data_IF_900039930008
#
_entry.id   IF_900039930008
#
_cell.length_a   1.000
_cell.length_b   1.000
_cell.length_c   1.000
_cell.angle_alpha   90.00
_cell.angle_beta   90.00
_cell.angle_gamma   90.00
#
_symmetry.space_group_name_H-M   'P 1'
#
loop_
_entity.id
_entity.type
_entity.pdbx_description
1 polymer ?
#
# COMPACT_ATOMS: atom_id res chain seq x y z
N UNK A 1 -33.17 -9.28 19.52
CA UNK A 1 -31.47 -9.20 20.07
C UNK A 1 -31.20 -7.66 19.80
N UNK A 2 -30.31 -7.18 20.83
CA UNK A 2 -29.84 -5.76 20.31
C UNK A 2 -28.86 -5.70 19.21
N UNK A 3 -29.26 -4.83 18.37
CA UNK A 3 -28.34 -4.57 16.88
C UNK A 3 -26.95 -4.15 17.50
N UNK A 4 -26.69 -3.08 18.14
CA UNK A 4 -25.23 -2.64 19.09
C UNK A 4 -24.40 -3.87 19.02
N UNK A 5 -25.33 -5.08 19.80
CA UNK A 5 -24.32 -6.25 20.05
C UNK A 5 -23.95 -7.04 19.36
N UNK A 6 -24.68 -6.94 17.97
CA UNK A 6 -24.64 -7.82 17.18
C UNK A 6 -23.03 -7.27 16.15
N UNK A 7 -23.15 -6.22 15.93
CA UNK A 7 -22.58 -5.04 15.35
C UNK A 7 -21.00 -5.22 16.32
N UNK A 8 -20.59 -5.24 17.70
CA UNK A 8 -19.53 -5.30 18.03
C UNK A 8 -18.97 -7.34 18.13
N UNK A 9 -19.82 -7.72 18.03
CA UNK A 9 -19.67 -9.46 18.30
C UNK A 9 -19.13 -9.66 17.19
N UNK A 10 -19.37 -9.40 16.00
CA UNK A 10 -19.09 -9.46 14.43
C UNK A 10 -17.58 -8.52 14.41
N UNK A 11 -17.97 -7.31 15.01
CA UNK A 11 -16.50 -6.49 14.50
C UNK A 11 -15.09 -6.96 16.01
N UNK A 12 -15.63 -7.37 16.76
CA UNK A 12 -14.72 -8.17 17.36
C UNK A 12 -13.91 -9.82 16.93
N UNK A 13 -14.95 -10.13 16.17
CA UNK A 13 -14.52 -11.42 15.31
C UNK A 13 -13.48 -11.10 14.40
N UNK A 14 -13.54 -10.10 13.36
CA UNK A 14 -12.81 -9.20 12.71
C UNK A 14 -11.63 -8.64 13.17
N UNK A 15 -11.78 -8.37 14.24
CA UNK A 15 -10.39 -7.59 14.96
C UNK A 15 -9.61 -9.25 15.02
N UNK A 16 -10.28 -10.58 15.87
CA UNK A 16 -9.31 -11.47 15.98
C UNK A 16 -8.61 -11.98 14.90
N UNK A 17 -9.37 -11.88 14.04
CA UNK A 17 -9.08 -12.53 12.68
C UNK A 17 -8.09 -11.61 11.96
N UNK A 18 -8.08 -10.51 11.24
CA UNK A 18 -7.04 -9.46 11.06
C UNK A 18 -5.84 -9.29 12.24
N UNK A 19 -6.29 -9.15 13.17
CA UNK A 19 -5.09 -9.10 14.31
C UNK A 19 -4.05 -10.34 13.86
N UNK A 20 -4.67 -11.38 13.78
CA UNK A 20 -3.88 -12.85 13.90
C UNK A 20 -3.10 -12.72 12.45
N UNK A 21 -3.66 -12.72 11.26
CA UNK A 21 -3.25 -12.37 10.20
C UNK A 21 -1.88 -11.55 10.12
N UNK A 22 -1.97 -10.36 10.28
CA UNK A 22 -1.26 -9.16 9.77
C UNK A 22 0.38 -9.67 10.12
N UNK A 23 0.51 -10.49 11.11
CA UNK A 23 1.54 -11.50 11.63
C UNK A 23 1.98 -12.41 11.08
N UNK A 24 0.82 -13.09 10.12
CA UNK A 24 1.24 -14.47 9.53
C UNK A 24 1.60 -13.78 8.65
N UNK A 25 1.33 -12.83 7.68
CA UNK A 25 1.71 -12.51 6.56
C UNK A 25 3.20 -11.80 6.68
N UNK A 26 3.75 -11.64 7.66
CA UNK A 26 5.11 -11.53 7.75
C UNK A 26 6.19 -12.66 7.88
N UNK A 27 5.46 -13.76 7.78
CA UNK A 27 6.62 -15.26 7.87
C UNK A 27 6.68 -15.18 6.56
N UNK A 28 7.84 -15.21 5.86
CA UNK A 28 8.24 -15.60 4.70
C UNK A 28 7.58 -16.44 3.56
N UNK A 29 7.29 -17.67 4.38
CA UNK A 29 6.76 -18.35 3.46
C UNK A 29 5.24 -18.16 3.06
N UNK A 30 4.53 -17.33 3.87
CA UNK A 30 3.52 -17.11 3.87
C UNK A 30 3.25 -15.88 2.77
N UNK A 31 4.13 -14.85 3.00
CA UNK A 31 4.62 -13.65 2.25
C UNK A 31 5.16 -14.07 0.49
N UNK A 32 5.69 -14.87 0.59
CA UNK A 32 5.85 -15.31 -0.76
C UNK A 32 4.97 -15.75 -1.48
N UNK A 33 3.55 -16.21 -0.92
CA UNK A 33 2.27 -16.53 -1.81
C UNK A 33 1.52 -14.99 -1.55
N UNK A 34 1.35 -14.23 -0.33
CA UNK A 34 0.48 -13.15 0.16
C UNK A 34 0.85 -11.79 -0.64
N UNK A 35 2.32 -11.75 -0.82
CA UNK A 35 2.55 -10.64 -1.51
C UNK A 35 2.39 -10.33 -2.77
N UNK A 36 2.07 -9.08 -2.90
CA UNK A 36 1.76 -8.26 -4.29
C UNK A 36 0.12 -8.93 -4.84
N UNK A 37 -0.66 -10.11 -4.06
CA UNK A 37 -1.77 -10.48 -4.88
C UNK A 37 -3.01 -10.09 -3.94
N UNK A 38 -4.12 -10.22 -4.30
CA UNK A 38 -5.63 -9.60 -3.48
C UNK A 38 -5.40 -10.50 -1.89
N UNK A 39 -4.47 -11.03 -1.83
CA UNK A 39 -4.45 -11.41 -0.57
C UNK A 39 -4.47 -9.89 0.63
N UNK A 40 -3.63 -9.19 0.57
CA UNK A 40 -3.17 -8.60 1.69
C UNK A 40 -4.13 -7.00 1.37
N UNK A 41 -4.75 -7.32 0.01
CA UNK A 41 -6.24 -6.06 0.10
C UNK A 41 -7.39 -6.43 1.19
N UNK A 42 -7.35 -8.48 1.14
CA UNK A 42 -8.43 -8.84 1.58
C UNK A 42 -8.62 -8.67 3.57
N UNK A 43 -7.46 -8.44 3.99
CA UNK A 43 -6.52 -8.73 4.89
C UNK A 43 -6.88 -7.26 5.46
N UNK A 44 -6.73 -5.86 4.93
CA UNK A 44 -6.75 -5.03 5.16
C UNK A 44 -8.26 -4.27 4.87
N UNK A 45 -9.31 -4.70 3.95
CA UNK A 45 -10.83 -4.50 4.43
C UNK A 45 -11.44 -5.18 4.92
N UNK A 46 -10.65 -6.53 5.74
CA UNK A 46 -11.31 -7.31 6.87
C UNK A 46 -11.25 -6.05 8.51
N UNK A 47 -9.85 -6.04 8.42
CA UNK A 47 -9.69 -5.26 9.58
C UNK A 47 -10.64 -3.52 9.39
N UNK A 48 -10.35 -3.01 7.89
CA UNK A 48 -11.46 -1.75 7.96
C UNK A 48 -12.59 -1.86 8.00
N UNK A 49 -13.15 -2.88 7.32
CA UNK A 49 -14.91 -2.21 7.18
C UNK A 49 -15.57 -3.69 8.04
N UNK A 50 -14.41 -4.79 8.49
CA UNK A 50 -15.43 -5.74 9.09
C UNK A 50 -14.81 -5.50 10.53
N UNK A 51 -13.76 -5.27 10.73
CA UNK A 51 -13.21 -4.48 12.63
C UNK A 51 -13.79 -2.95 12.54
N UNK A 52 -13.17 -2.23 11.92
CA UNK A 52 -13.36 -0.68 12.34
C UNK A 52 -14.81 -0.39 11.79
N UNK A 53 -15.06 -0.80 11.13
CA UNK A 53 -16.58 -0.28 9.93
C UNK A 53 -17.62 -0.87 11.19
N UNK A 54 -17.69 -2.05 11.84
CA UNK A 54 -18.96 -2.45 12.28
C UNK A 54 -18.44 -1.78 13.67
N UNK A 55 -17.28 -1.83 13.81
CA UNK A 55 -17.31 -1.50 15.52
C UNK A 55 -17.65 0.16 15.75
N UNK A 56 -17.66 0.77 14.48
CA UNK A 56 -18.14 2.41 14.57
C UNK A 56 -19.97 2.27 14.41
N UNK A 57 -20.46 1.44 13.44
CA UNK A 57 -21.64 1.42 13.29
C UNK A 57 -22.58 0.84 14.63
N UNK A 58 -21.66 0.17 15.64
CA UNK A 58 -22.16 -0.70 17.06
C UNK A 58 -22.05 0.31 17.86
N UNK A 59 -21.12 1.72 18.06
CA UNK A 59 -20.46 2.29 18.97
C UNK A 59 -21.84 3.90 18.53
N UNK A 60 -22.23 4.00 16.91
CA UNK A 60 -23.38 5.48 16.44
C UNK A 60 -24.16 5.08 16.87
N UNK A 61 -24.65 3.64 16.80
CA UNK A 61 -26.05 2.87 17.34
C UNK A 61 -26.20 3.22 18.24
N UNK A 62 -25.13 2.90 19.52
CA UNK A 62 -25.76 3.32 21.03
C UNK A 62 -25.39 4.86 21.44
N UNK A 63 -24.60 5.60 20.69
CA UNK A 63 -23.61 6.95 20.92
C UNK A 63 -24.60 7.88 20.23
N UNK A 64 -25.60 8.29 19.26
CA UNK A 64 -26.35 9.25 18.47
C UNK A 64 -27.81 8.92 19.55
N UNK A 65 -28.34 8.19 20.13
CA UNK A 65 -29.47 8.65 20.61
C UNK A 65 -29.58 8.86 21.82
N UNK A 66 -28.27 9.27 22.73
CA UNK A 66 -27.79 9.32 23.87
C UNK A 66 -27.57 10.76 24.07
N UNK A 67 -26.86 11.36 23.01
CA UNK A 67 -26.27 12.17 22.65
C UNK A 67 -27.24 13.18 21.55
N UNK A 68 -28.09 12.56 21.37
CA UNK A 68 -28.94 13.65 21.15
C UNK A 68 -30.90 13.30 21.41
N UNK A 69 -30.16 12.81 22.81
CA UNK A 69 -31.40 12.62 24.20
C UNK A 69 -32.67 12.37 23.57
N UNK A 70 -32.96 11.00 22.43
CA UNK A 70 -34.05 10.70 21.41
C UNK A 70 -33.90 9.27 21.80
N UNK A 71 -35.32 8.40 21.06
CA UNK A 71 -34.84 6.86 20.76
C UNK A 71 -34.48 6.47 19.95
N UNK A 72 -33.54 6.05 19.49
CA UNK A 72 -33.34 5.41 18.38
C UNK A 72 -34.51 5.12 17.46
N UNK A 73 -34.57 6.07 15.88
CA UNK A 73 -35.17 6.19 14.68
C UNK A 73 -36.09 4.78 14.62
N UNK A 74 -35.53 3.20 14.34
CA UNK A 74 -35.52 2.37 13.96
C UNK A 74 -34.93 1.19 14.28
N UNK A 75 -35.15 -0.02 15.12
CA UNK A 75 -34.53 -1.18 15.34
C UNK A 75 -34.63 -1.89 14.46
N UNK A 76 -35.46 -2.13 13.54
CA UNK A 76 -35.17 -2.70 12.46
C UNK A 76 -34.61 -2.47 11.09
N UNK A 77 -34.50 -1.16 11.12
CA UNK A 77 -33.39 -0.42 10.31
C UNK A 77 -32.26 -0.83 10.62
N UNK A 78 -31.49 -0.97 11.88
CA UNK A 78 -30.30 -1.07 12.16
C UNK A 78 -30.06 -2.41 12.31
N UNK A 79 -30.91 -3.33 12.71
CA UNK A 79 -30.57 -4.63 12.06
C UNK A 79 -30.60 -5.13 10.99
N UNK A 80 -31.40 -4.48 9.81
CA UNK A 80 -31.04 -4.71 8.14
C UNK A 80 -29.63 -3.90 7.51
N UNK A 81 -29.21 -2.98 8.65
CA UNK A 81 -28.22 -2.42 8.37
C UNK A 81 -27.06 -3.54 8.52
N UNK A 82 -26.81 -4.28 9.54
CA UNK A 82 -26.19 -4.90 10.13
C UNK A 82 -26.11 -6.03 9.41
N UNK A 83 -27.40 -6.58 8.91
CA UNK A 83 -27.36 -8.10 8.06
C UNK A 83 -26.75 -7.69 6.65
N UNK A 84 -27.28 -6.53 6.21
CA UNK A 84 -26.29 -5.86 4.55
C UNK A 84 -24.96 -5.83 4.76
N UNK A 85 -24.26 -5.53 5.73
CA UNK A 85 -23.27 -5.05 6.19
C UNK A 85 -22.24 -6.20 6.51
N UNK A 86 -22.80 -7.07 7.23
CA UNK A 86 -22.42 -8.36 7.46
C UNK A 86 -22.11 -9.52 6.10
N UNK A 87 -23.52 -9.49 5.79
CA UNK A 87 -23.18 -10.40 4.48
C UNK A 87 -22.19 -9.86 3.52
N UNK A 88 -22.61 -8.44 3.43
CA UNK A 88 -21.83 -7.63 2.59
C UNK A 88 -20.09 -7.69 2.35
N UNK A 89 -19.68 -7.43 3.67
CA UNK A 89 -18.28 -8.23 3.90
C UNK A 89 -17.60 -9.20 3.76
N UNK A 90 -18.73 -10.52 3.74
CA UNK A 90 -18.05 -11.49 3.71
C UNK A 90 -18.36 -11.63 2.10
N UNK A 91 -19.41 -11.65 1.18
CA UNK A 91 -19.15 -11.50 0.01
C UNK A 91 -18.48 -10.64 -0.43
N UNK A 92 -17.89 -9.19 -0.02
CA UNK A 92 -16.74 -8.47 -0.51
C UNK A 92 -15.03 -9.44 -0.20
N UNK A 93 -14.94 -9.74 0.92
CA UNK A 93 -13.47 -10.28 1.20
C UNK A 93 -13.36 -11.66 0.70
N UNK A 94 -14.28 -12.15 0.89
CA UNK A 94 -13.91 -14.20 0.74
C UNK A 94 -13.68 -14.34 -0.53
N UNK A 95 -14.66 -13.84 -1.87
CA UNK A 95 -14.06 -13.60 -3.17
C UNK A 95 -12.31 -13.41 -3.36
N UNK A 96 -12.02 -11.94 -2.79
CA UNK A 96 -10.65 -11.17 -2.53
C UNK A 96 -9.58 -12.06 -2.13
N UNK A 97 -10.19 -13.18 -1.00
CA UNK A 97 -9.25 -13.94 -0.60
C UNK A 97 -8.95 -15.10 -1.08
N UNK A 98 -9.97 -15.60 -1.93
CA UNK A 98 -9.93 -16.63 -2.88
C UNK A 98 -8.98 -16.20 -4.22
N UNK A 99 -9.23 -14.95 -4.87
CA UNK A 99 -8.54 -14.48 -6.12
C UNK A 99 -7.59 -14.20 -5.39
N UNK A 100 -6.65 -13.95 -4.19
CA UNK A 100 -5.45 -13.34 -3.65
C UNK A 100 -4.60 -15.12 -3.94
N UNK A 101 -4.92 -16.33 -3.61
CA UNK A 101 -4.53 -17.55 -3.02
C UNK A 101 -4.31 -17.84 -4.68
N UNK A 102 -5.45 -17.65 -5.28
CA UNK A 102 -4.90 -18.51 -6.74
C UNK A 102 -4.61 -17.40 -7.97
N UNK A 103 -3.95 -16.55 -7.53
CA UNK A 103 -3.08 -15.40 -8.32
C UNK A 103 -1.66 -15.91 -7.53
N UNK A 104 -1.23 -16.01 -6.10
CA UNK A 104 -0.27 -16.57 -5.76
C UNK A 104 -0.01 -18.20 -5.87
N UNK A 105 -0.30 -19.19 -6.41
CA UNK A 105 -0.76 -20.15 -6.55
C UNK A 105 -0.43 -20.24 -7.92
N UNK A 106 -0.62 -20.12 -9.36
CA UNK A 106 -0.88 -19.64 -10.30
C UNK A 106 0.73 -19.00 -10.98
N UNK A 107 0.93 -17.79 -10.32
CA UNK A 107 1.86 -17.21 -10.52
C UNK A 107 3.47 -18.39 -10.26
N UNK A 108 3.37 -18.97 -9.27
CA UNK A 108 4.04 -20.29 -9.20
C UNK A 108 4.24 -21.16 -9.42
N UNK A 109 2.99 -21.83 -10.49
CA UNK A 109 2.59 -22.99 -10.81
C UNK A 109 4.07 -23.12 -11.48
N UNK A 110 4.37 -24.82 -11.20
CA UNK A 110 5.71 -25.31 -12.91
C UNK A 110 4.88 -26.47 -12.88
N UNK A 111 5.32 -26.96 -14.19
CA UNK A 111 5.14 -28.21 -14.78
C UNK A 111 6.19 -28.83 -14.18
N UNK A 112 6.17 -30.34 -14.56
CA UNK A 112 7.29 -31.17 -13.97
C UNK A 112 8.91 -30.86 -14.69
N UNK A 113 8.37 -30.43 -16.13
CA UNK A 113 10.07 -29.71 -17.14
C UNK A 113 10.19 -28.80 -16.34
N UNK A 114 9.57 -28.31 -14.87
CA UNK A 114 10.13 -26.95 -14.49
C UNK A 114 9.62 -25.69 -15.44
N UNK A 115 8.62 -25.65 -16.04
CA UNK A 115 8.40 -23.85 -16.87
C UNK A 115 7.03 -23.70 -16.23
N UNK A 116 6.80 -22.25 -16.42
CA UNK A 116 6.14 -21.73 -15.74
C UNK A 116 4.66 -22.09 -16.32
N UNK A 117 3.70 -22.67 -15.82
CA UNK A 117 2.64 -23.53 -15.90
C UNK A 117 1.36 -22.50 -16.24
N UNK A 118 1.47 -21.05 -16.37
CA UNK A 118 0.60 -20.40 -16.57
C UNK A 118 1.67 -19.05 -16.65
N UNK A 119 2.39 -18.76 -18.25
CA UNK A 119 3.56 -17.80 -18.49
C UNK A 119 2.57 -16.79 -19.17
N UNK A 120 1.36 -16.39 -19.43
CA UNK A 120 0.81 -15.70 -19.82
C UNK A 120 0.21 -14.90 -18.90
N UNK A 121 0.41 -13.90 -18.37
CA UNK A 121 -0.23 -12.80 -16.84
C UNK A 121 -1.51 -12.81 -17.15
N UNK A 122 -2.11 -12.79 -18.37
CA UNK A 122 -3.53 -12.47 -18.47
C UNK A 122 -4.77 -13.43 -18.16
N UNK A 123 -4.16 -14.87 -18.09
CA UNK A 123 -4.87 -15.98 -17.68
C UNK A 123 -4.58 -15.95 -16.60
N UNK A 124 -4.04 -15.60 -15.43
CA UNK A 124 -4.50 -15.81 -13.91
C UNK A 124 -5.45 -14.25 -13.89
N UNK A 125 -5.51 -13.08 -14.69
CA UNK A 125 -6.82 -12.11 -14.86
C UNK A 125 -8.19 -13.13 -14.94
N UNK A 126 -8.17 -13.46 -15.55
CA UNK A 126 -9.09 -13.97 -16.37
C UNK A 126 -10.11 -14.91 -15.50
N UNK A 127 -8.79 -15.85 -15.09
CA UNK A 127 -9.39 -16.37 -13.52
C UNK A 127 -10.12 -16.19 -12.70
N UNK A 128 -9.86 -14.72 -11.99
CA UNK A 128 -9.98 -13.64 -11.02
C UNK A 128 -11.27 -13.51 -11.10
N UNK A 129 -11.40 -13.00 -12.20
CA UNK A 129 -12.43 -12.28 -12.54
C UNK A 129 -13.72 -12.48 -12.53
N UNK A 130 -14.71 -13.39 -12.23
CA UNK A 130 -15.32 -14.14 -11.53
C UNK A 130 -15.51 -13.38 -9.93
N UNK A 131 -14.30 -13.40 -9.10
CA UNK A 131 -14.28 -12.67 -7.98
C UNK A 131 -14.19 -11.58 -7.87
N UNK A 132 -13.91 -10.60 -8.78
CA UNK A 132 -14.30 -9.04 -8.74
C UNK A 132 -15.37 -9.16 -9.28
N UNK A 133 -16.24 -9.74 -9.80
CA UNK A 133 -17.72 -9.74 -9.80
C UNK A 133 -19.04 -9.54 -8.18
N UNK A 134 -18.27 -10.74 -7.78
CA UNK A 134 -18.71 -10.78 -6.13
C UNK A 134 -18.48 -10.20 -5.55
N UNK A 135 -17.28 -9.57 -5.26
CA UNK A 135 -16.68 -8.29 -4.69
C UNK A 135 -17.40 -7.01 -4.61
N UNK A 136 -17.84 -6.53 -5.96
CA UNK A 136 -18.65 -5.72 -6.55
C UNK A 136 -19.80 -5.57 -5.86
N UNK A 137 -20.26 -6.86 -5.48
CA UNK A 137 -22.25 -7.13 -5.15
C UNK A 137 -21.76 -7.47 -3.46
N UNK A 138 -21.14 -7.96 -2.74
CA UNK A 138 -20.81 -7.41 -1.36
C UNK A 138 -20.45 -6.43 -0.92
N UNK A 139 -19.63 -5.14 -1.64
CA UNK A 139 -19.32 -3.79 -1.49
C UNK A 139 -20.73 -2.84 -1.69
N UNK A 140 -21.34 -3.49 -2.77
CA UNK A 140 -22.89 -2.90 -3.30
C UNK A 140 -23.57 -3.42 -2.01
N UNK A 141 -23.80 -4.41 -1.36
CA UNK A 141 -24.34 -4.50 -0.22
C UNK A 141 -24.20 -3.60 1.10
N UNK A 142 -22.62 -3.86 1.26
CA UNK A 142 -22.16 -2.84 2.23
C UNK A 142 -22.74 -1.43 2.18
N UNK A 143 -21.97 -0.91 0.97
CA UNK A 143 -22.78 0.56 1.00
C UNK A 143 -24.38 0.80 1.21
N UNK A 144 -25.31 -0.27 0.77
CA UNK A 144 -26.79 -0.08 0.77
C UNK A 144 -27.04 0.25 2.18
N UNK A 145 -26.25 -0.82 2.99
CA UNK A 145 -26.38 -1.34 4.49
C UNK A 145 -26.09 0.68 5.43
N UNK A 146 -24.77 0.39 4.73
CA UNK A 146 -24.51 2.12 5.31
C UNK A 146 -24.90 3.16 5.12
N UNK A 147 -26.01 3.00 4.26
CA UNK A 147 -26.96 4.16 3.52
C UNK A 147 -28.37 4.21 4.85
N UNK A 148 -28.40 2.50 4.67
CA UNK A 148 -29.82 2.79 5.77
C UNK A 148 -29.00 3.17 6.70
N UNK A 149 -28.29 3.04 7.35
CA UNK A 149 -27.50 3.54 8.98
C UNK A 149 -27.70 4.84 8.89
N UNK A 150 -27.15 5.66 7.80
CA UNK A 150 -26.96 7.13 7.49
C UNK A 150 -28.58 7.73 8.08
N UNK A 151 -29.14 6.66 6.97
CA UNK A 151 -30.71 7.35 7.18
C UNK A 151 -31.94 7.41 8.49
N UNK A 152 -31.16 6.33 9.15
CA UNK A 152 -31.79 5.87 10.62
C UNK A 152 -31.11 6.83 11.33
N UNK A 153 -29.68 7.48 11.29
CA UNK A 153 -28.92 7.98 12.55
C UNK A 153 -29.76 9.35 12.13
N UNK A 154 -29.79 10.04 10.16
CA UNK A 154 -30.56 10.96 10.41
C UNK A 154 -31.76 11.59 10.78
N UNK A 155 -32.83 10.48 10.93
CA UNK A 155 -34.13 10.38 11.19
C UNK A 155 -34.33 10.36 12.74
N UNK A 156 -33.00 9.99 13.25
CA UNK A 156 -32.47 9.66 14.75
C UNK A 156 -32.40 11.02 15.14
N UNK A 157 -31.34 11.84 14.36
CA UNK A 157 -31.20 13.34 14.56
C UNK A 157 -32.33 14.42 15.08
N UNK A 158 -33.39 14.23 14.01
CA UNK A 158 -34.48 14.69 13.43
C UNK A 158 -35.92 14.92 14.98
N UNK A 159 -35.60 13.64 15.28
CA UNK A 159 -36.47 13.78 16.50
C UNK A 159 -35.62 13.47 17.51
N UNK A 160 -34.76 14.71 17.58
CA UNK A 160 -33.83 15.06 18.51
C UNK A 160 -35.24 16.20 19.46
N UNK A 161 -34.93 16.73 20.31
CA UNK A 161 -35.66 17.91 21.71
C UNK A 161 -35.23 19.21 20.79
N UNK A 162 -35.82 20.58 20.46
CA UNK A 162 -35.26 21.59 20.47
C UNK A 162 -34.43 22.63 21.55
N UNK A 163 -34.08 21.62 22.68
CA UNK A 163 -33.77 22.16 23.84
C UNK A 163 -32.86 21.00 24.31
N UNK A 164 -31.99 20.88 24.02
CA UNK A 164 -30.79 19.30 25.34
C UNK A 164 -31.02 19.76 26.83
N UNK A 165 -31.22 18.76 27.42
CA UNK A 165 -31.08 18.65 29.17
C UNK A 165 -29.65 18.88 28.98
N UNK A 166 -29.05 19.50 29.84
CA UNK A 166 -27.42 19.95 30.20
C UNK A 166 -27.85 19.12 31.49
N UNK A 167 -27.15 17.89 31.48
CA UNK A 167 -26.93 17.00 32.49
C UNK A 167 -26.18 17.73 33.52
N UNK A 168 -25.85 18.17 34.28
CA UNK A 168 -24.18 18.87 35.15
C UNK A 168 -24.04 17.61 35.99
N UNK A 169 -23.01 16.90 34.97
CA UNK A 169 -22.06 15.72 35.26
C UNK A 169 -20.71 16.43 36.09
N UNK A 170 -21.33 16.33 37.62
CA UNK A 170 -20.30 16.74 38.51
C UNK A 170 -19.42 15.93 38.55
N UNK A 171 -18.38 15.44 38.13
CA UNK A 171 -16.99 14.33 38.34
C UNK A 171 -16.52 15.06 39.75
N UNK A 172 -15.90 14.40 40.49
CA UNK A 172 -15.49 15.13 41.81
C UNK A 172 -13.90 15.33 40.94
N UNK A 173 -13.97 16.72 41.34
CA UNK A 173 -12.34 17.03 40.81
C UNK A 173 -11.08 15.49 41.35
N UNK A 174 -10.71 15.82 40.68
CA UNK A 174 -9.49 14.88 40.48
C UNK A 174 -8.51 15.07 41.46
N UNK A 175 -7.92 14.31 42.84
CA UNK A 175 -7.10 14.35 43.23
C UNK A 175 -5.53 14.90 42.62
N UNK A 176 -4.96 16.08 43.28
CA UNK A 176 -3.47 16.71 42.47
C UNK A 176 -2.81 14.93 43.31
N UNK A 177 -3.09 14.85 44.59
CA UNK A 177 -2.22 13.51 45.08
C UNK A 177 -3.04 12.20 45.28
N UNK A 178 -2.50 11.03 44.65
CA UNK A 178 -3.09 10.14 44.77
C UNK A 178 -2.55 9.41 45.88
N UNK A 179 -3.67 8.61 47.45
CA UNK A 179 -3.16 8.48 48.43
C UNK A 179 -3.02 6.96 48.74
N UNK A 180 -3.62 6.01 47.38
CA UNK A 180 -3.25 4.60 47.41
C UNK A 180 -2.98 3.97 46.10
N UNK A 181 -1.87 3.12 45.72
CA UNK A 181 -1.94 2.42 45.18
C UNK A 181 -2.68 1.04 44.58
N UNK A 182 -3.28 1.16 43.77
CA UNK A 182 -4.60 -0.47 43.68
C UNK A 182 -3.73 -1.59 44.50
N UNK A 183 -4.51 -1.92 44.89
CA UNK A 183 -4.12 -3.22 46.02
C UNK A 183 -4.02 -4.36 45.29
N UNK A 184 -3.30 -5.08 45.18
CA UNK A 184 -3.08 -6.78 44.38
C UNK A 184 -4.33 -7.64 45.06
N UNK A 185 -5.47 -8.03 44.39
CA UNK A 185 -6.91 -8.84 44.62
C UNK A 185 -6.25 -9.96 45.24
N UNK A 186 -6.49 -10.03 46.47
CA UNK A 186 -6.38 -11.41 46.98
C UNK A 186 -7.35 -12.65 46.59
N UNK A 187 -7.11 -13.93 45.54
CA UNK A 187 -8.27 -14.16 44.98
C UNK A 187 -7.96 -15.50 45.69
N UNK A 188 -7.39 -15.45 46.80
CA UNK A 188 -7.36 -16.81 47.90
C UNK A 188 -8.81 -17.77 47.74
N UNK A 189 -8.21 -19.32 47.18
CA UNK A 189 -9.48 -20.25 47.11
C UNK A 189 -10.37 -20.72 47.70
N UNK A 190 -11.32 -19.81 48.56
CA UNK A 190 -12.34 -19.98 49.61
C UNK A 190 -13.86 -20.60 48.16
N UNK A 191 -13.76 -20.47 46.98
CA UNK A 191 -14.63 -20.72 45.94
C UNK A 191 -14.69 -22.59 46.40
N UNK A 192 -15.42 -23.39 45.80
CA UNK A 192 -15.98 -24.51 45.65
C UNK A 192 -14.82 -25.56 44.94
N UNK A 193 -14.16 -25.18 43.91
CA UNK A 193 -13.18 -25.67 43.24
C UNK A 193 -11.95 -25.55 43.06
N UNK A 194 -11.24 -26.80 43.45
CA UNK A 194 -9.98 -26.36 43.60
C UNK A 194 -8.35 -25.50 42.56
N UNK A 195 -8.55 -24.72 42.04
CA UNK A 195 -7.83 -23.48 41.27
C UNK A 195 -6.20 -24.28 41.56
N UNK A 196 -5.96 -24.88 40.72
CA UNK A 196 -3.94 -25.33 40.63
C UNK A 196 -3.52 -23.67 41.13
N UNK A 197 -2.21 -23.51 41.60
CA UNK A 197 -1.44 -21.94 42.27
C UNK A 197 -1.26 -21.76 40.65
N UNK A 198 -0.75 -22.02 39.97
CA UNK A 198 -0.63 -21.16 38.24
C UNK A 198 -2.29 -20.66 37.93
N UNK A 199 -3.56 -21.41 38.31
CA UNK A 199 -4.53 -20.78 37.84
C UNK A 199 -5.08 -19.96 38.80
N UNK A 200 -4.54 -19.72 39.75
CA UNK A 200 -4.58 -18.30 40.98
C UNK A 200 -3.84 -17.30 40.57
N UNK A 201 -2.14 -17.56 40.28
CA UNK A 201 -1.71 -16.57 38.98
C UNK A 201 -2.39 -16.07 38.38
N UNK A 202 -2.38 -16.59 37.11
CA UNK A 202 -3.32 -16.19 36.21
C UNK A 202 -4.82 -15.59 36.38
N UNK A 203 -5.57 -15.71 36.99
CA UNK A 203 -6.69 -15.02 37.79
C UNK A 203 -6.46 -13.76 38.47
N UNK A 204 -5.54 -13.68 38.93
CA UNK A 204 -5.43 -12.75 39.86
C UNK A 204 -4.21 -11.58 38.73
N UNK A 205 -3.81 -11.99 37.83
CA UNK A 205 -2.84 -11.14 36.75
C UNK A 205 -3.95 -10.62 36.28
N UNK A 206 -4.82 -11.32 35.90
CA UNK A 206 -5.80 -11.18 34.58
C UNK A 206 -6.71 -10.15 35.26
N UNK A 207 -6.82 -9.79 36.67
CA UNK A 207 -7.88 -8.50 37.55
C UNK A 207 -7.03 -7.03 36.60
N UNK A 208 -5.71 -7.15 36.16
CA UNK A 208 -5.10 -5.69 35.59
C UNK A 208 -5.42 -5.00 36.54
N UNK A 209 -4.49 -5.45 38.29
CA UNK A 209 -4.49 -4.39 38.92
C UNK A 209 -3.22 -3.48 38.56
N UNK A 210 -2.51 -3.94 38.28
CA UNK A 210 -0.91 -3.69 37.97
C UNK A 210 -1.09 -2.70 37.02
N UNK A 211 -2.02 -3.08 35.84
CA UNK A 211 -2.34 -2.09 34.87
C UNK A 211 -2.92 -1.14 34.98
N UNK A 212 -3.76 -0.53 36.22
CA UNK A 212 -4.62 0.53 36.58
C UNK A 212 -3.65 1.59 37.21
N UNK A 213 -2.62 0.89 38.23
CA UNK A 213 -1.46 1.47 38.67
C UNK A 213 -0.73 2.41 37.71
N UNK A 214 -0.31 2.23 36.16
CA UNK A 214 0.21 3.35 35.32
C UNK A 214 -1.32 3.83 33.67
N UNK A 215 -2.39 3.74 34.26
CA UNK A 215 -3.59 4.03 33.41
C UNK A 215 -3.93 5.49 34.14
N UNK A 216 -3.62 5.06 35.78
CA UNK A 216 -4.28 6.81 36.01
C UNK A 216 -2.65 7.59 36.00
N UNK A 217 -1.66 7.45 35.13
CA UNK A 217 -0.74 8.23 34.85
C UNK A 217 -0.48 8.58 33.19
N UNK A 218 -1.33 8.95 32.99
CA UNK A 218 -1.92 9.49 31.15
C UNK A 218 -0.77 10.06 30.40
N UNK A 219 0.11 11.29 31.22
CA UNK A 219 1.43 12.01 30.94
C UNK A 219 2.37 11.12 30.95
N UNK A 220 2.60 10.81 32.06
CA UNK A 220 3.98 9.49 31.55
C UNK A 220 3.22 8.61 30.95
N UNK A 221 2.75 7.91 30.61
CA UNK A 221 2.16 6.65 29.75
C UNK A 221 2.37 7.15 28.24
N UNK A 222 1.86 8.53 27.94
CA UNK A 222 2.41 8.94 26.89
C UNK A 222 3.92 9.59 26.02
N UNK A 223 4.16 10.27 27.40
CA UNK A 223 5.68 9.98 27.17
C UNK A 223 6.69 8.91 27.25
N UNK A 224 6.43 8.15 27.91
CA UNK A 224 7.15 6.35 27.68
C UNK A 224 6.60 5.92 26.24
N UNK A 225 5.27 5.87 25.70
CA UNK A 225 4.79 5.93 24.17
C UNK A 225 5.78 6.39 23.40
N UNK A 226 5.57 7.52 23.25
CA UNK A 226 6.38 8.55 22.00
C UNK A 226 7.81 7.75 22.21
N UNK A 227 8.61 7.72 23.69
CA UNK A 227 9.52 7.38 23.80
C UNK A 227 10.07 5.74 22.80
N UNK A 228 9.04 5.31 23.25
CA UNK A 228 9.35 3.66 22.42
C UNK A 228 9.08 3.76 21.32
N UNK A 229 8.27 4.39 20.36
CA UNK A 229 8.34 4.66 19.31
C UNK A 229 8.87 5.38 18.40
N UNK A 230 9.53 6.12 19.05
CA UNK A 230 10.79 7.10 18.94
C UNK A 230 11.98 6.00 18.65
N UNK A 231 11.95 5.26 19.79
CA UNK A 231 13.37 4.81 19.48
C UNK A 231 13.37 3.36 18.69
N UNK A 232 12.15 2.78 18.36
CA UNK A 232 12.13 1.92 17.53
C UNK A 232 12.05 1.99 16.51
N UNK A 233 11.23 3.73 16.13
CA UNK A 233 11.61 4.15 14.45
C UNK A 233 12.81 4.81 14.49
N UNK A 234 14.03 5.10 15.22
CA UNK A 234 15.34 5.47 14.96
C UNK A 234 16.00 4.11 14.57
N UNK A 235 15.27 2.91 15.54
CA UNK A 235 16.62 1.76 15.87
C UNK A 235 16.28 0.62 14.32
N UNK A 236 15.16 1.33 13.29
CA UNK A 236 14.60 0.62 12.47
C UNK A 236 15.54 1.75 10.85
N UNK A 237 15.72 3.19 11.26
CA UNK A 237 16.11 4.89 10.60
C UNK A 237 16.91 4.57 9.75
N UNK A 238 17.86 5.05 11.59
CA UNK A 238 19.80 5.28 11.65
C UNK A 238 20.43 4.02 10.90
N UNK A 239 20.07 3.24 10.99
CA UNK A 239 21.52 1.99 10.68
C UNK A 239 20.84 1.98 9.37
N UNK A 240 19.80 2.59 8.43
CA UNK A 240 19.61 2.48 6.50
C UNK A 240 20.50 3.50 6.52
N UNK A 241 20.50 4.36 7.10
CA UNK A 241 20.98 5.95 6.48
C UNK A 241 22.73 5.48 6.60
N UNK A 242 23.40 5.07 7.68
CA UNK A 242 24.55 5.28 8.72
C UNK A 242 24.98 4.05 7.76
N UNK A 243 24.73 2.97 7.33
CA UNK A 243 25.67 1.34 7.17
C UNK A 243 25.69 1.66 5.63
N UNK A 244 26.49 2.39 5.06
CA UNK A 244 26.44 2.12 3.40
C UNK A 244 26.51 1.01 3.02
N UNK A 245 26.86 -0.20 3.19
CA UNK A 245 26.54 -1.81 2.99
C UNK A 245 25.12 -2.03 2.70
N UNK A 246 24.24 -1.23 3.82
CA UNK A 246 23.21 -1.46 3.13
C UNK A 246 22.47 -1.53 2.26
N UNK A 247 22.74 -0.61 1.65
CA UNK A 247 22.31 0.25 0.13
C UNK A 247 23.53 0.15 -0.85
N UNK A 248 23.90 -0.65 -1.56
CA UNK A 248 24.91 -1.51 -2.49
C UNK A 248 24.58 -0.40 -3.56
N UNK A 249 25.66 0.47 -4.16
CA UNK A 249 25.23 1.42 -5.28
C UNK A 249 25.55 0.06 -6.40
N UNK A 250 25.27 -0.37 -7.79
CA UNK A 250 25.37 -0.96 -8.59
C UNK A 250 26.39 0.15 -9.27
N UNK A 251 27.73 -0.01 -10.10
CA UNK A 251 28.16 0.66 -10.79
C UNK A 251 27.41 1.47 -12.08
N UNK A 252 27.13 0.23 -12.99
CA UNK A 252 26.29 0.89 -13.99
C UNK A 252 25.22 1.18 -13.91
N UNK A 253 24.41 1.43 -12.46
CA UNK A 253 23.14 2.26 -12.90
C UNK A 253 23.39 3.82 -12.88
N UNK A 254 22.93 4.44 -13.40
CA UNK A 254 23.40 5.73 -13.66
C UNK A 254 22.02 6.64 -13.74
N UNK A 255 21.97 7.70 -13.36
CA UNK A 255 20.55 8.19 -13.36
C UNK A 255 19.60 8.93 -14.69
N UNK A 256 18.50 8.94 -14.56
CA UNK A 256 17.85 9.34 -15.84
C UNK A 256 17.88 10.10 -16.47
N UNK A 257 17.65 10.01 -17.75
CA UNK A 257 17.90 10.89 -18.50
C UNK A 257 17.18 12.36 -18.37
N UNK A 258 17.02 13.37 -18.42
CA UNK A 258 15.73 14.13 -18.78
C UNK A 258 14.32 13.81 -19.28
N UNK A 259 14.43 13.17 -20.68
CA UNK A 259 13.04 12.30 -21.01
C UNK A 259 12.70 11.37 -20.31
N UNK A 260 13.45 10.47 -19.56
CA UNK A 260 13.23 9.58 -18.68
C UNK A 260 12.47 9.87 -17.43
N UNK A 261 13.01 10.76 -17.09
CA UNK A 261 12.73 11.38 -15.58
C UNK A 261 11.50 12.12 -15.80
N UNK A 262 10.79 12.42 -16.93
CA UNK A 262 9.73 13.14 -16.91
C UNK A 262 8.55 12.01 -16.92
N UNK A 263 9.29 10.97 -18.00
CA UNK A 263 8.63 9.89 -17.96
C UNK A 263 7.80 9.13 -17.12
N UNK A 264 9.14 9.15 -16.07
CA UNK A 264 8.61 8.63 -14.24
C UNK A 264 7.71 9.36 -13.74
N UNK A 265 7.80 10.51 -13.81
CA UNK A 265 6.88 11.51 -13.39
C UNK A 265 5.48 11.38 -13.76
N UNK A 266 5.52 11.25 -15.42
CA UNK A 266 3.70 10.75 -16.07
C UNK A 266 3.23 9.26 -15.34
N UNK A 267 4.29 8.19 -15.11
CA UNK A 267 4.14 6.96 -14.64
C UNK A 267 3.46 6.81 -13.42
N UNK A 268 4.06 8.15 -12.32
CA UNK A 268 3.35 8.41 -11.10
C UNK A 268 2.16 9.14 -11.34
N UNK A 269 2.05 9.77 -11.92
CA UNK A 269 0.58 10.64 -12.14
C UNK A 269 -0.41 9.85 -12.56
N UNK A 270 0.15 9.26 -13.52
CA UNK A 270 -1.05 8.28 -14.27
C UNK A 270 -1.80 7.26 -12.96
N UNK A 271 -0.79 7.35 -11.68
CA UNK A 271 -0.85 5.92 -11.01
C UNK A 271 -0.47 4.64 -11.15
N UNK A 272 -0.05 4.03 -12.41
CA UNK A 272 0.76 3.09 -13.28
C UNK A 272 1.19 1.97 -11.88
N UNK A 273 1.90 2.28 -10.95
CA UNK A 273 1.87 1.42 -9.98
C UNK A 273 1.12 1.52 -8.98
N UNK A 274 -0.27 1.65 -9.40
CA UNK A 274 -1.31 0.92 -8.36
C UNK A 274 -1.38 -0.30 -9.15
N UNK A 275 -1.42 -0.87 -10.29
CA UNK A 275 -1.00 -2.09 -11.25
C UNK A 275 0.08 -2.65 -11.51
N UNK A 276 1.03 -2.15 -11.46
CA UNK A 276 2.50 -2.57 -11.84
C UNK A 276 3.23 -2.33 -10.65
N UNK A 277 4.12 -3.45 -10.55
CA UNK A 277 5.04 -3.30 -9.50
C UNK A 277 6.53 -3.32 -10.36
N UNK A 278 7.90 -2.93 -9.48
CA UNK A 278 8.90 -2.49 -10.24
C UNK A 278 9.85 -3.39 -9.21
N UNK A 279 9.47 -4.51 -8.30
CA UNK A 279 10.28 -5.56 -7.68
C UNK A 279 10.59 -6.71 -7.62
N UNK A 280 11.36 -7.42 -8.11
CA UNK A 280 11.13 -8.52 -8.68
C UNK A 280 11.82 -9.31 -7.35
N UNK A 281 10.60 -10.18 -6.86
CA UNK A 281 11.37 -11.43 -5.75
C UNK A 281 12.55 -12.08 -6.02
N UNK A 282 13.22 -12.70 -5.15
CA UNK A 282 14.22 -13.53 -5.57
C UNK A 282 13.45 -15.17 -5.27
N UNK A 283 12.91 -15.37 -5.92
CA UNK A 283 11.97 -16.86 -5.92
C UNK A 283 11.91 -17.55 -7.42
N UNK A 284 12.15 -18.53 -7.29
CA UNK A 284 12.47 -19.42 -9.06
C UNK A 284 11.20 -18.53 -9.90
N UNK A 285 9.90 -18.93 -9.85
CA UNK A 285 8.50 -18.23 -10.80
C UNK A 285 8.74 -17.03 -10.96
N UNK A 286 9.45 -16.37 -9.97
CA UNK A 286 8.98 -14.78 -10.86
C UNK A 286 10.59 -14.19 -11.38
N UNK A 287 11.60 -14.98 -10.86
CA UNK A 287 12.88 -14.92 -11.98
C UNK A 287 12.76 -15.51 -13.22
N UNK A 288 12.14 -16.73 -13.36
CA UNK A 288 11.40 -17.08 -15.13
C UNK A 288 10.48 -16.23 -15.58
N UNK A 289 9.84 -15.64 -14.96
CA UNK A 289 8.44 -14.80 -15.59
C UNK A 289 9.42 -13.27 -16.25
N UNK A 290 9.84 -13.06 -15.18
CA UNK A 290 10.76 -11.07 -15.17
C UNK A 290 11.77 -11.68 -15.32
N UNK A 291 12.56 -11.75 -15.45
CA UNK A 291 14.14 -11.95 -15.08
C UNK A 291 14.90 -11.55 -13.82
N UNK A 292 15.79 -11.55 -13.99
CA UNK A 292 17.23 -11.48 -12.39
C UNK A 292 16.23 -10.06 -11.66
N UNK A 293 16.04 -11.30 -10.45
CA UNK A 293 15.62 -10.38 -9.17
C UNK A 293 16.06 -8.98 -9.23
N UNK A 294 15.53 -8.42 -8.17
CA UNK A 294 16.12 -6.74 -7.86
C UNK A 294 16.28 -6.36 -6.76
N UNK A 295 17.73 -5.30 -7.20
CA UNK A 295 18.82 -5.45 -6.29
C UNK A 295 18.69 -3.87 -5.51
N UNK A 296 18.85 -3.78 -4.17
CA UNK A 296 18.53 -2.32 -3.47
C UNK A 296 19.08 -1.20 -4.23
N UNK A 297 20.45 -1.56 -5.29
CA UNK A 297 21.36 -0.88 -6.09
C UNK A 297 20.24 -0.16 -7.24
N UNK A 298 19.86 -0.88 -7.63
CA UNK A 298 18.82 -0.05 -8.78
C UNK A 298 18.02 0.93 -8.63
N UNK A 299 17.73 1.27 -7.09
CA UNK A 299 16.90 1.94 -6.90
C UNK A 299 17.23 3.61 -6.07
N UNK A 300 18.83 3.36 -6.16
CA UNK A 300 19.48 4.53 -5.29
C UNK A 300 19.00 5.33 -6.07
N UNK A 301 17.75 5.91 -7.51
CA UNK A 301 17.85 7.36 -7.77
C UNK A 301 16.26 7.41 -7.49
N UNK A 302 15.85 6.36 -7.58
CA UNK A 302 14.29 6.37 -7.70
C UNK A 302 13.78 7.46 -6.23
N UNK A 303 13.34 8.64 -6.43
CA UNK A 303 12.56 9.39 -5.06
C UNK A 303 11.42 10.06 -5.71
N UNK A 304 10.27 9.38 -5.35
CA UNK A 304 10.14 8.37 -4.52
C UNK A 304 10.35 6.98 -5.15
N UNK A 305 10.76 5.52 -4.45
CA UNK A 305 10.34 4.19 -5.07
C UNK A 305 9.64 4.10 -5.69
N UNK A 306 9.63 2.88 -6.67
CA UNK A 306 8.29 2.42 -7.44
C UNK A 306 8.15 0.93 -7.83
N UNK A 307 8.60 0.37 -6.40
CA UNK A 307 8.68 -1.30 -6.19
C UNK A 307 6.94 -1.74 -5.83
N UNK A 308 6.65 -0.86 -5.61
CA UNK A 308 4.57 -1.57 -5.91
C UNK A 308 4.01 -2.08 -4.98
N UNK A 309 2.68 -2.34 -4.82
CA UNK A 309 2.12 -2.91 -3.40
C UNK A 309 1.55 -4.04 -4.11
N UNK A 310 0.73 -4.05 -5.32
CA UNK A 310 -0.08 -4.64 -5.69
C UNK A 310 0.42 -4.97 -7.05
N UNK A 311 0.17 -6.41 -7.86
CA UNK A 311 0.20 -6.86 -9.36
C UNK A 311 -1.28 -7.57 -10.00
N UNK A 312 -2.24 -5.90 -10.65
CA UNK A 312 -2.85 -5.90 -11.49
C UNK A 312 -2.57 -6.30 -12.99
N UNK A 313 -1.33 -5.36 -13.19
CA UNK A 313 -0.87 -5.98 -14.17
C UNK A 313 0.93 -6.89 -13.81
N UNK A 314 1.72 -7.27 -14.84
CA UNK A 314 2.84 -7.15 -14.56
C UNK A 314 3.82 -6.87 -14.18
N UNK A 315 4.69 -7.42 -13.37
CA UNK A 315 5.55 -6.60 -13.10
C UNK A 315 6.67 -6.22 -14.06
N UNK A 316 6.99 -4.37 -13.93
CA UNK A 316 7.75 -3.63 -14.99
C UNK A 316 9.49 -3.78 -15.06
N UNK A 317 9.79 -3.86 -13.40
CA UNK A 317 11.18 -3.97 -13.31
C UNK A 317 12.61 -4.39 -14.71
N UNK A 318 11.94 -5.27 -15.22
CA UNK A 318 13.01 -5.38 -16.20
C UNK A 318 12.20 -5.31 -17.91
N UNK A 319 11.44 -4.45 -18.05
CA UNK A 319 10.53 -4.66 -19.34
C UNK A 319 11.32 -3.34 -20.48
N UNK A 320 12.51 -2.95 -20.05
CA UNK A 320 13.13 -2.37 -21.16
C UNK A 320 13.99 -3.25 -22.15
N UNK A 321 13.73 -3.18 -23.41
CA UNK A 321 14.05 -4.37 -24.55
C UNK A 321 13.24 -5.46 -24.83
N UNK A 322 12.18 -5.39 -23.78
CA UNK A 322 11.09 -6.74 -24.04
C UNK A 322 10.11 -6.65 -25.03
N UNK A 323 10.25 -5.10 -25.22
CA UNK A 323 8.73 -4.94 -26.32
C UNK A 323 9.31 -3.75 -26.95
N UNK A 324 8.89 -3.63 -28.19
CA UNK A 324 9.60 -2.47 -28.87
C UNK A 324 8.58 -1.17 -28.84
N UNK A 325 9.21 0.12 -29.29
CA UNK A 325 8.71 1.19 -28.42
C UNK A 325 7.07 1.62 -29.01
N UNK A 326 6.75 0.77 -31.05
CA UNK A 326 6.16 0.80 -31.15
C UNK A 326 4.56 -0.12 -30.27
N UNK A 327 4.84 -1.34 -29.83
CA UNK A 327 4.50 -2.04 -29.10
C UNK A 327 3.80 -1.70 -27.96
N UNK A 328 4.64 -0.61 -27.31
CA UNK A 328 4.62 0.25 -26.35
C UNK A 328 3.14 1.26 -26.41
N UNK A 329 3.73 2.16 -27.53
CA UNK A 329 2.46 3.06 -28.16
C UNK A 329 1.23 2.28 -28.41
N UNK A 330 1.41 0.90 -29.07
CA UNK A 330 -0.31 0.90 -29.45
C UNK A 330 -1.07 0.30 -28.03
N UNK A 331 0.06 -0.37 -27.00
CA UNK A 331 -0.54 -1.19 -25.85
C UNK A 331 -0.59 0.22 -25.09
N UNK A 332 -0.19 1.74 -25.11
CA UNK A 332 -0.89 2.28 -24.39
C UNK A 332 -2.27 2.75 -24.94
N UNK A 333 -1.77 2.60 -26.06
CA UNK A 333 -3.48 3.39 -26.80
C UNK A 333 -4.63 2.39 -26.34
N UNK A 334 -3.79 1.24 -26.58
CA UNK A 334 -5.73 0.03 -26.76
C UNK A 334 -4.79 -0.69 -26.28
N UNK A 335 -4.90 -1.14 -25.11
CA UNK A 335 -4.29 -2.17 -24.08
C UNK A 335 -5.23 -3.49 -25.01
N UNK A 336 -6.47 -3.99 -24.70
CA UNK A 336 -7.10 -4.95 -24.79
C UNK A 336 -6.79 -4.99 -26.28
N UNK A 337 -6.69 -4.81 -27.79
CA UNK A 337 -6.32 -4.51 -28.78
C UNK A 337 -5.18 -5.65 -28.72
N UNK A 338 -3.79 -4.89 -27.93
CA UNK A 338 -2.57 -5.70 -28.60
C UNK A 338 -2.60 -6.61 -27.13
N UNK A 339 -3.19 -7.15 -26.11
CA UNK A 339 -3.34 -7.95 -25.39
C UNK A 339 -4.45 -8.25 -24.87
N UNK A 340 -5.01 -9.39 -25.82
CA UNK A 340 -6.13 -9.88 -25.16
C UNK A 340 -6.49 -10.32 -23.95
N UNK A 341 -7.59 -9.47 -23.13
CA UNK A 341 -8.24 -10.33 -21.42
C UNK A 341 -7.05 -9.24 -20.75
N UNK A 342 -6.82 -8.15 -21.28
CA UNK A 342 -6.02 -7.19 -20.36
C UNK A 342 -7.23 -6.05 -19.69
N UNK A 343 -6.84 -5.84 -18.67
CA UNK A 343 -8.40 -4.42 -17.68
C UNK A 343 -7.35 -3.75 -17.54
N UNK A 344 -6.25 -2.84 -18.22
CA UNK A 344 -5.49 -1.66 -18.18
C UNK A 344 -6.08 -1.21 -18.92
N UNK A 345 -6.48 0.42 -18.53
CA UNK A 345 -7.21 1.65 -18.68
C UNK A 345 -6.21 1.85 -20.31
N UNK A 346 -7.02 2.22 -20.66
CA UNK A 346 -6.41 3.23 -22.14
C UNK A 346 -6.10 4.59 -21.75
N UNK A 347 -4.69 4.76 -22.17
CA UNK A 347 -3.77 6.21 -21.55
C UNK A 347 -3.83 6.58 -23.51
N UNK A 348 -4.56 7.02 -24.34
CA UNK A 348 -4.57 7.12 -25.91
C UNK A 348 -4.57 8.63 -25.75
N UNK A 349 -5.30 9.26 -24.70
CA UNK A 349 -4.87 10.65 -24.31
C UNK A 349 -3.39 11.24 -24.09
N UNK A 350 -2.61 10.47 -23.61
CA UNK A 350 -0.97 10.69 -23.90
C UNK A 350 -0.49 11.01 -25.05
N UNK A 351 -1.18 10.86 -25.94
CA UNK A 351 -0.71 11.29 -27.52
C UNK A 351 -0.74 12.58 -27.62
N UNK A 352 -1.98 12.91 -27.15
CA UNK A 352 -2.11 14.54 -27.56
C UNK A 352 -1.75 15.51 -26.57
N UNK A 353 -1.44 14.92 -25.05
CA UNK A 353 -0.63 15.80 -24.44
C UNK A 353 0.41 15.87 -24.34
N UNK A 354 1.57 16.76 -23.87
CA UNK A 354 2.43 17.35 -24.54
C UNK A 354 3.49 17.49 -22.87
N UNK A 355 4.67 17.41 -23.59
CA UNK A 355 5.52 17.40 -22.29
C UNK A 355 6.17 18.83 -22.24
N UNK A 356 6.28 19.18 -21.38
CA UNK A 356 6.54 20.63 -20.87
C UNK A 356 8.46 20.40 -20.57
N UNK A 357 8.74 20.25 -21.68
CA UNK A 357 10.08 20.80 -21.53
C UNK A 357 10.98 21.37 -20.67
N UNK A 358 10.39 22.86 -20.78
CA UNK A 358 10.96 23.80 -20.07
C UNK A 358 11.44 23.59 -18.08
N UNK A 359 10.17 22.51 -18.02
CA UNK A 359 10.46 22.15 -16.71
C UNK A 359 11.80 21.18 -16.30
N UNK A 360 12.36 20.94 -17.76
CA UNK A 360 13.81 19.95 -17.44
C UNK A 360 14.75 19.68 -16.45
N UNK A 361 15.29 21.29 -16.97
CA UNK A 361 16.29 21.72 -15.72
C UNK A 361 15.83 22.17 -14.21
N UNK A 362 14.67 22.46 -13.84
CA UNK A 362 14.07 22.24 -12.79
C UNK A 362 14.27 21.21 -12.18
N UNK A 363 13.43 19.97 -12.59
CA UNK A 363 13.19 18.51 -12.28
C UNK A 363 14.73 17.67 -11.86
N UNK A 364 15.91 18.10 -13.27
CA UNK A 364 17.26 18.15 -12.38
C UNK A 364 17.96 18.46 -11.87
N UNK A 365 17.54 19.96 -11.36
CA UNK A 365 18.00 20.31 -9.80
C UNK A 365 17.28 20.18 -8.83
N UNK A 366 16.06 19.39 -9.07
CA UNK A 366 15.47 18.62 -7.80
C UNK A 366 16.00 17.50 -7.35
N UNK A 367 15.87 16.69 -8.57
CA UNK A 367 16.86 15.73 -7.77
C UNK A 367 18.43 15.80 -7.66
N UNK A 368 19.41 17.01 -8.07
CA UNK A 368 20.87 17.32 -7.44
C UNK A 368 20.32 17.37 -6.02
N UNK A 369 19.49 18.48 -5.54
CA UNK A 369 18.91 18.65 -4.39
C UNK A 369 19.05 17.08 -3.49
N UNK A 370 18.09 16.52 -3.87
CA UNK A 370 18.19 14.70 -3.49
C UNK A 370 19.42 14.07 -3.45
N UNK A 371 20.59 14.33 -3.44
CA UNK A 371 21.55 13.80 -3.84
C UNK A 371 21.81 13.10 -4.92
N UNK A 372 21.01 12.99 -6.47
CA UNK A 372 21.10 12.39 -7.69
C UNK A 372 22.64 13.23 -8.13
N UNK A 373 23.63 12.42 -8.88
CA UNK A 373 25.18 13.24 -9.14
C UNK A 373 25.01 13.27 -10.82
N UNK A 374 23.84 14.29 -10.55
CA UNK A 374 23.60 15.49 -12.27
C UNK A 374 24.87 16.50 -12.14
N UNK A 375 25.18 16.83 -13.27
CA UNK A 375 26.55 17.85 -13.55
C UNK A 375 25.30 18.91 -13.67
N UNK A 376 26.03 19.83 -13.74
CA UNK A 376 25.89 21.50 -14.22
C UNK A 376 25.07 21.46 -15.81
N UNK A 377 26.11 20.16 -16.47
CA UNK A 377 25.87 20.46 -17.95
C UNK A 377 24.99 19.67 -18.52
N UNK A 378 25.11 18.63 -17.72
CA UNK A 378 23.27 17.64 -18.11
C UNK A 378 22.38 18.93 -17.14
N UNK A 379 22.54 19.72 -16.59
CA UNK A 379 21.12 20.62 -16.17
C UNK A 379 20.77 21.40 -17.40
N UNK A 380 22.30 22.14 -17.65
CA UNK A 380 22.08 23.49 -18.73
C UNK A 380 21.90 22.52 -19.93
N UNK A 381 21.91 21.33 -20.77
CA UNK A 381 21.67 20.81 -21.59
C UNK A 381 20.24 19.84 -21.99
N UNK A 382 19.52 19.95 -20.41
CA UNK A 382 18.85 19.08 -20.43
C UNK A 382 17.53 19.06 -20.86
N UNK A 383 17.11 20.14 -21.72
CA UNK A 383 16.18 20.33 -22.92
C UNK A 383 16.52 19.79 -23.99
N UNK A 384 17.64 20.07 -24.15
CA UNK A 384 18.21 19.90 -26.36
C UNK A 384 18.17 18.01 -25.83
N UNK A 385 19.04 17.70 -24.68
CA UNK A 385 18.65 16.10 -24.47
C UNK A 385 17.55 15.71 -24.43
N UNK A 386 16.53 15.91 -23.86
CA UNK A 386 15.11 16.07 -23.82
C UNK A 386 14.27 15.44 -25.12
N UNK A 387 14.57 16.52 -26.11
CA UNK A 387 14.34 16.93 -26.69
C UNK A 387 14.66 15.84 -27.78
N UNK A 388 16.04 15.24 -28.04
CA UNK A 388 17.04 14.88 -29.09
C UNK A 388 16.71 13.01 -28.57
N UNK A 389 16.26 12.97 -27.69
CA UNK A 389 15.73 11.41 -27.14
C UNK A 389 14.62 11.48 -27.69
N UNK A 390 13.35 12.53 -27.65
CA UNK A 390 11.69 12.15 -27.76
C UNK A 390 12.15 12.35 -29.43
N UNK A 391 12.46 12.82 -30.10
CA UNK A 391 12.95 12.35 -31.73
C UNK A 391 13.33 11.86 -31.82
N UNK A 392 14.73 10.80 -31.38
CA UNK A 392 15.13 9.49 -31.50
C UNK A 392 13.78 8.12 -31.63
N UNK A 393 13.03 8.34 -30.21
CA UNK A 393 12.02 7.38 -30.37
C UNK A 393 10.78 8.03 -31.23
N UNK A 394 10.55 9.02 -31.65
CA UNK A 394 9.18 8.85 -32.42
C UNK A 394 10.24 8.40 -34.32
N UNK A 395 10.77 8.39 -34.19
CA UNK A 395 12.02 7.98 -35.22
C UNK A 395 11.45 6.64 -35.48
N UNK A 396 12.06 6.08 -33.80
CA UNK A 396 12.06 4.43 -34.35
C UNK A 396 10.35 4.32 -34.25
N UNK A 397 9.21 5.21 -33.88
CA UNK A 397 7.82 4.41 -33.67
C UNK A 397 7.49 4.88 -35.40
N UNK A 398 7.66 5.51 -36.08
CA UNK A 398 7.79 5.84 -37.41
C UNK A 398 8.17 4.91 -38.28
N UNK A 399 9.29 3.98 -38.11
CA UNK A 399 10.00 3.15 -38.83
C UNK A 399 8.99 2.08 -38.37
N UNK A 400 9.40 1.27 -37.02
CA UNK A 400 8.43 0.26 -36.99
C UNK A 400 6.84 0.25 -36.99
N UNK A 401 5.98 1.39 -37.06
CA UNK A 401 5.02 1.52 -37.64
C UNK A 401 4.59 1.65 -38.89
N UNK A 402 5.64 1.82 -39.78
CA UNK A 402 5.87 2.20 -41.42
C UNK A 402 4.95 3.43 -41.26
N UNK A 403 4.59 4.64 -40.42
CA UNK A 403 3.89 5.78 -40.81
C UNK A 403 4.19 7.02 -40.22
N UNK A 404 4.86 7.40 -41.15
CA UNK A 404 5.17 9.14 -41.21
C UNK A 404 4.65 10.23 -40.13
N UNK A 405 3.49 9.80 -39.88
CA UNK A 405 2.45 10.68 -39.05
C UNK A 405 2.99 10.38 -37.47
N UNK A 406 3.59 9.45 -37.15
CA UNK A 406 3.77 9.21 -35.68
C UNK A 406 5.26 9.75 -35.66
N UNK A 407 5.85 10.61 -36.49
CA UNK A 407 6.89 11.92 -35.92
C UNK A 407 7.10 13.04 -35.31
N UNK A 408 5.13 13.23 -35.18
CA UNK A 408 4.37 14.34 -35.00
C UNK A 408 4.54 14.00 -33.23
N UNK A 409 4.51 12.83 -32.86
CA UNK A 409 4.60 12.45 -31.09
C UNK A 409 5.23 12.76 -30.51
N UNK A 410 6.50 13.28 -31.15
CA UNK A 410 7.78 13.49 -30.87
C UNK A 410 7.55 14.52 -29.32
N UNK A 411 7.02 15.36 -29.16
CA UNK A 411 6.57 16.00 -27.97
C UNK A 411 5.68 15.68 -27.63
N UNK A 412 4.76 14.30 -27.28
CA UNK A 412 4.00 14.11 -26.70
C UNK A 412 4.39 13.17 -25.08
N UNK A 413 3.41 13.27 -24.17
CA UNK A 413 4.00 12.90 -23.11
C UNK A 413 3.93 11.09 -23.17
N UNK A 414 3.32 10.34 -24.25
CA UNK A 414 3.49 8.90 -24.49
C UNK A 414 4.88 8.66 -24.97
N UNK A 415 5.20 9.43 -25.52
CA UNK A 415 6.98 9.09 -26.25
C UNK A 415 7.85 9.67 -24.93
N UNK A 416 7.81 10.10 -23.63
CA UNK A 416 8.35 9.99 -22.56
C UNK A 416 7.96 9.17 -21.77
N UNK A 417 7.23 8.82 -21.46
CA UNK A 417 6.52 7.55 -20.68
C UNK A 417 7.15 6.02 -21.56
N UNK A 418 7.10 6.23 -22.76
CA UNK A 418 7.90 4.87 -23.33
C UNK A 418 9.63 4.94 -22.89
N UNK A 419 10.17 5.97 -23.33
CA UNK A 419 11.34 6.27 -22.77
C UNK A 419 11.53 5.81 -20.96
N UNK A 420 10.89 6.15 -20.45
CA UNK A 420 11.09 5.71 -18.99
C UNK A 420 10.85 4.15 -19.21
N UNK A 421 10.22 3.38 -20.00
CA UNK A 421 9.59 2.10 -19.56
C UNK A 421 10.84 1.29 -20.34
N UNK A 422 11.24 2.16 -21.58
CA UNK A 422 12.80 1.43 -22.38
C UNK A 422 13.49 1.01 -21.52
N UNK A 423 14.13 2.22 -20.31
CA UNK A 423 14.76 2.64 -19.35
C UNK A 423 15.05 1.46 -18.43
N UNK A 424 14.10 0.38 -18.10
CA UNK A 424 13.55 -0.17 -16.83
C UNK A 424 14.50 -1.30 -16.55
N UNK A 425 15.45 -1.58 -15.77
CA UNK A 425 16.59 -3.11 -15.94
C UNK A 425 17.37 -2.68 -16.47
N UNK A 426 18.01 -2.14 -17.70
CA UNK A 426 18.60 -2.09 -18.86
C UNK A 426 20.22 -2.05 -18.60
N UNK A 427 19.93 -1.06 -17.17
CA UNK A 427 21.19 -1.24 -16.54
C UNK A 427 22.65 -2.02 -16.23
N UNK A 428 21.70 -3.16 -15.57
CA UNK A 428 22.60 -4.37 -15.43
C UNK A 428 22.81 -5.20 -16.42
N UNK A 429 22.86 -4.41 -17.55
CA UNK A 429 23.68 -5.21 -18.86
C UNK A 429 24.79 -4.52 -19.36
N UNK A 430 24.63 -3.77 -18.80
CA UNK A 430 25.77 -2.66 -19.07
C UNK A 430 27.31 -2.89 -18.31
N UNK A 431 28.37 -2.35 -19.10
CA UNK A 431 29.36 -2.20 -18.58
C UNK A 431 29.43 -1.32 -17.34
N UNK A 432 30.35 -1.45 -16.34
CA UNK A 432 30.56 -0.60 -15.36
C UNK A 432 30.86 0.72 -15.72
N UNK A 433 30.02 1.59 -15.36
CA UNK A 433 30.50 2.63 -15.23
C UNK A 433 31.98 3.44 -15.21
N UNK A 434 32.54 4.21 -15.67
CA UNK A 434 34.04 4.33 -14.97
C UNK A 434 33.61 5.62 -14.39
N UNK A 435 33.76 5.36 -12.70
CA UNK A 435 33.52 6.36 -11.88
C UNK A 435 34.97 7.78 -12.04
N UNK A 436 34.16 8.87 -12.11
CA UNK A 436 35.52 9.08 -11.41
C UNK A 436 36.37 8.77 -9.90
N UNK A 437 38.06 8.60 -9.98
CA UNK A 437 37.94 8.35 -8.73
C UNK A 437 37.63 9.06 -7.38
N UNK A 438 37.20 8.08 -6.38
CA UNK A 438 37.12 8.49 -5.22
C UNK A 438 37.51 9.71 -4.98
N UNK A 439 37.42 11.04 -4.34
CA UNK A 439 38.28 12.12 -4.17
C UNK A 439 38.63 11.48 -2.54
N UNK A 440 40.51 11.14 -2.42
CA UNK A 440 40.87 11.33 -1.34
C UNK A 440 40.62 12.29 -0.40
N UNK A 441 40.24 12.13 0.61
CA UNK A 441 39.86 12.32 2.30
C UNK A 441 41.05 13.24 2.38
N UNK A 442 42.17 14.06 2.06
CA UNK A 442 43.02 14.62 2.64
C UNK A 442 42.61 14.75 4.23
N UNK A 443 43.47 13.77 4.79
CA UNK A 443 43.52 14.00 6.38
C UNK A 443 44.98 14.96 6.13
N UNK A 444 44.02 16.38 6.59
CA UNK A 444 45.08 17.35 7.19
C UNK A 444 45.16 16.68 8.79
N UNK A 445 46.79 16.65 8.49
CA UNK A 445 47.98 16.52 9.75
C UNK A 445 46.92 18.18 10.58
N UNK A 446 47.07 16.88 12.24
CA UNK A 446 46.57 18.27 13.16
C UNK A 446 47.14 17.49 14.52
N UNK A 447 48.59 17.78 14.16
CA UNK A 447 49.28 17.31 15.56
C UNK A 447 49.72 19.43 15.72
N UNK A 448 49.35 19.80 16.88
CA UNK A 448 50.00 20.44 18.07
C UNK A 448 49.25 21.09 18.93
#
# INVERSE_FOLDING_TARGET
>A
TDPVLKFFVVGITFYGMSTFEGPLLSVKAVNSLSHYTDWTIAHVHGGALGWNGLMAFGMMYWLLPRLFQTKLHSEKLATTHFWLATVGILLYIVPIYVAGITQGLMWRATTADGQLAYPNFTQTIASIIPMYYLRAIGGSLYIAGALIGGWNFYKTWRARPAKYDEPIIRAAPLSPVYEHDPVRPNLSSNGPLPIAATGQKIMTWSTMWWHRKWERLPVKFTVMCVIAVGVASLFEIIPTFLIRSNVPTISSVVPYTPLELAGRDIYIAEGCYNCHSQMIRPILPEVKRYGDYSKPGEFVYDHPFQWGSRRIGPDLAREGGRQSDYWHLLHLRAPLEITPGSIMPSYAFLETSKVDFSSMPLRIRTMQALGVPYTEEERAGSIEHAKAQAEHIARNLAEQGKDESLLELKDSETVALIAYLQRLGTDLKKPPATQPAPAVANASKGAN
#
